data_IF_370449811292
#
_entry.id   IF_370449811292
#
_cell.length_a   1.000
_cell.length_b   1.000
_cell.length_c   1.000
_cell.angle_alpha   90.00
_cell.angle_beta   90.00
_cell.angle_gamma   90.00
#
_symmetry.space_group_name_H-M   'P 1'
#
loop_
_entity.id
_entity.type
_entity.pdbx_description
1 polymer ?
#
# COMPACT_ATOMS: atom_id res chain seq x y z
N UNK A 1 -17.53 -24.60 -0.89
CA UNK A 1 -17.95 -23.92 -1.53
C UNK A 1 -17.47 -22.29 -0.97
N UNK A 2 -15.94 -22.32 -1.69
CA UNK A 2 -15.35 -20.44 -2.39
C UNK A 2 -14.02 -20.68 -2.06
N UNK A 3 -13.67 -21.40 -3.41
CA UNK A 3 -12.86 -21.37 -4.38
C UNK A 3 -13.01 -19.68 -5.00
N UNK A 4 -12.19 -18.49 -4.38
CA UNK A 4 -12.30 -17.07 -4.78
C UNK A 4 -10.91 -16.90 -5.31
N UNK A 5 -10.78 -17.59 -6.20
CA UNK A 5 -9.47 -17.38 -7.01
C UNK A 5 -9.24 -15.53 -7.06
N UNK A 6 -9.10 -15.39 -6.57
CA UNK A 6 -8.00 -13.65 -6.60
C UNK A 6 -7.17 -13.77 -7.74
N UNK A 7 -7.70 -13.68 -9.30
CA UNK A 7 -7.01 -13.28 -10.08
C UNK A 7 -6.23 -11.92 -10.06
N UNK A 8 -4.99 -11.76 -9.24
CA UNK A 8 -4.09 -11.13 -8.68
C UNK A 8 -3.01 -10.52 -9.86
N UNK A 9 -3.77 -9.24 -10.88
CA UNK A 9 -2.64 -8.86 -11.65
C UNK A 9 -2.07 -8.29 -11.13
N UNK A 10 -0.74 -9.14 -10.90
CA UNK A 10 1.01 -9.13 -10.73
C UNK A 10 1.56 -8.78 -11.64
N UNK A 11 1.78 -7.34 -11.63
CA UNK A 11 3.40 -6.76 -12.05
C UNK A 11 4.37 -7.89 -12.02
N UNK A 12 4.84 -8.25 -13.41
CA UNK A 12 6.00 -9.25 -13.03
C UNK A 12 6.95 -8.94 -13.05
N UNK A 13 7.68 -9.17 -11.85
CA UNK A 13 8.57 -8.45 -11.92
C UNK A 13 9.92 -9.70 -11.60
N UNK A 14 11.50 -9.12 -11.90
CA UNK A 14 12.42 -10.30 -12.26
C UNK A 14 13.11 -10.87 -10.41
N UNK A 15 12.55 -11.41 -10.16
CA UNK A 15 13.29 -11.21 -8.72
C UNK A 15 15.06 -11.72 -8.62
N UNK A 16 15.81 -10.71 -8.51
CA UNK A 16 16.99 -11.52 -8.59
C UNK A 16 17.13 -12.77 -7.36
N UNK A 17 17.04 -13.14 -6.61
CA UNK A 17 16.76 -14.46 -5.89
C UNK A 17 16.13 -15.86 -6.55
N UNK A 18 15.20 -15.55 -6.81
CA UNK A 18 13.90 -16.50 -7.58
C UNK A 18 14.63 -16.46 -8.87
N UNK A 19 15.15 -15.68 -9.67
CA UNK A 19 15.72 -15.54 -11.00
C UNK A 19 14.38 -16.12 -12.54
N UNK A 20 13.34 -15.64 -11.45
CA UNK A 20 12.45 -16.08 -12.47
C UNK A 20 11.29 -14.68 -12.09
N UNK A 21 10.34 -14.24 -13.05
CA UNK A 21 9.70 -13.63 -13.42
C UNK A 21 8.23 -13.64 -12.54
N UNK A 22 8.68 -13.37 -11.52
CA UNK A 22 7.33 -13.62 -10.16
C UNK A 22 6.72 -12.40 -9.91
N UNK A 23 5.33 -13.21 -9.34
CA UNK A 23 4.21 -11.67 -9.10
C UNK A 23 4.95 -10.82 -8.02
N UNK A 24 4.98 -9.46 -7.85
CA UNK A 24 5.00 -9.04 -7.41
C UNK A 24 4.15 -8.32 -5.97
N UNK A 25 4.11 -8.51 -4.37
CA UNK A 25 3.08 -7.49 -4.06
C UNK A 25 3.38 -6.34 -3.41
N UNK A 26 2.41 -5.60 -3.42
CA UNK A 26 2.89 -4.03 -3.25
C UNK A 26 2.47 -4.20 -1.40
N UNK A 27 2.96 -3.80 -0.49
CA UNK A 27 3.71 -3.33 0.76
C UNK A 27 3.31 -1.94 1.27
N UNK A 28 2.35 -1.46 1.59
CA UNK A 28 2.49 0.31 1.99
C UNK A 28 3.44 0.17 3.17
N UNK A 29 4.61 0.69 2.97
CA UNK A 29 5.47 1.05 4.08
C UNK A 29 5.09 2.33 5.29
N UNK A 30 4.52 3.54 4.25
CA UNK A 30 4.26 5.20 4.64
C UNK A 30 3.48 5.39 4.16
N UNK A 31 2.49 6.20 4.61
CA UNK A 31 1.37 6.74 4.50
C UNK A 31 1.66 8.58 4.67
N UNK A 32 1.92 9.14 3.53
CA UNK A 32 2.34 10.88 3.49
C UNK A 32 1.11 11.63 3.35
N UNK A 33 0.76 12.68 3.82
CA UNK A 33 0.04 14.19 2.79
C UNK A 33 0.25 14.33 1.80
N UNK A 34 1.18 13.97 0.77
CA UNK A 34 1.58 14.10 -0.66
C UNK A 34 1.86 12.81 -1.21
N UNK A 35 1.30 11.40 -0.59
CA UNK A 35 1.75 10.20 -1.59
C UNK A 35 1.99 9.37 -0.50
N UNK A 36 1.94 8.24 -0.61
CA UNK A 36 2.08 6.50 0.03
C UNK A 36 2.97 5.97 -1.03
N UNK A 37 3.89 5.79 0.11
CA UNK A 37 5.05 4.85 -0.52
C UNK A 37 4.93 2.92 -0.13
N UNK A 38 5.17 2.82 -1.18
CA UNK A 38 5.18 1.07 -1.52
C UNK A 38 6.46 0.50 -1.53
N UNK A 39 6.57 -0.73 -0.65
CA UNK A 39 7.74 -1.45 -1.27
C UNK A 39 7.22 -2.79 -2.16
N UNK A 40 7.17 -3.58 -3.29
CA UNK A 40 7.46 -4.29 -3.77
C UNK A 40 8.42 -5.50 -2.94
N UNK A 41 8.01 -6.46 -3.01
CA UNK A 41 8.54 -8.09 -2.20
C UNK A 41 7.66 -8.94 -3.29
N UNK A 42 8.68 -10.22 -3.72
CA UNK A 42 8.70 -11.41 -4.16
C UNK A 42 7.74 -12.07 -3.09
N UNK A 43 6.34 -12.79 -4.14
CA UNK A 43 5.63 -13.38 -3.42
C UNK A 43 5.88 -14.18 -2.77
N UNK A 44 7.01 -15.01 -4.02
CA UNK A 44 7.77 -16.44 -3.28
C UNK A 44 8.30 -16.39 -2.29
N UNK A 45 9.54 -15.76 -2.47
CA UNK A 45 10.54 -16.11 -1.27
C UNK A 45 10.54 -14.20 -0.60
N UNK A 46 9.85 -13.16 -0.28
CA UNK A 46 9.64 -12.14 0.13
C UNK A 46 11.09 -11.23 -0.04
N UNK A 47 11.60 -11.04 -0.50
CA UNK A 47 12.62 -10.12 -1.66
C UNK A 47 12.44 -8.78 -1.95
N UNK A 48 12.65 -7.92 -1.19
CA UNK A 48 12.66 -6.70 -2.10
C UNK A 48 13.05 -6.45 -3.69
N UNK A 49 11.98 -6.27 -4.42
CA UNK A 49 12.12 -6.33 -5.94
C UNK A 49 12.20 -4.86 -5.98
N UNK A 50 11.79 -3.57 -5.38
CA UNK A 50 12.03 -2.23 -5.68
C UNK A 50 10.91 -1.89 -4.50
N UNK A 51 11.06 -0.38 -4.58
CA UNK A 51 9.79 0.43 -3.82
C UNK A 51 9.39 1.79 -4.77
N UNK A 52 8.43 1.98 -4.93
CA UNK A 52 7.88 3.25 -5.25
C UNK A 52 6.54 4.24 -4.71
N UNK A 53 6.57 5.22 -4.97
CA UNK A 53 5.53 6.61 -4.51
C UNK A 53 5.24 6.81 -5.18
N UNK A 54 4.05 6.42 -4.56
CA UNK A 54 2.53 6.93 -4.93
C UNK A 54 2.21 8.39 -4.98
N UNK A 55 1.58 9.71 -5.49
CA UNK A 55 1.63 10.72 -5.19
C UNK A 55 0.21 10.94 -5.10
N UNK A 56 -0.48 9.74 -4.44
CA UNK A 56 -1.88 9.53 -4.20
C UNK A 56 -1.85 9.87 -2.66
N UNK A 57 -2.66 11.32 -2.22
CA UNK A 57 -3.06 11.04 -0.83
C UNK A 57 -3.92 10.29 -0.42
N UNK A 58 -4.79 9.58 -1.26
CA UNK A 58 -5.94 8.92 -0.31
C UNK A 58 -6.22 7.98 0.60
N UNK A 59 -5.08 7.57 0.61
CA UNK A 59 -4.68 6.57 1.64
C UNK A 59 -4.74 7.19 3.01
N UNK A 60 -4.08 8.40 2.88
CA UNK A 60 -3.41 9.44 4.27
C UNK A 60 -4.75 9.89 4.78
N UNK A 61 -6.04 10.15 4.16
CA UNK A 61 -7.10 10.65 4.39
C UNK A 61 -7.91 9.42 4.72
N UNK A 62 -7.72 8.68 4.36
CA UNK A 62 -8.59 7.03 5.01
C UNK A 62 -7.80 7.00 6.56
N UNK A 63 -7.12 6.95 6.28
CA UNK A 63 -6.21 6.82 7.77
C UNK A 63 -6.19 7.81 8.65
N UNK A 64 -6.75 8.75 8.94
CA UNK A 64 -6.58 10.13 9.76
C UNK A 64 -7.34 10.33 10.16
N UNK A 65 -7.71 9.93 11.52
CA UNK A 65 -8.57 10.33 12.38
C UNK A 65 -9.77 11.72 11.92
N UNK A 66 -10.65 11.61 11.90
CA UNK A 66 -11.32 12.99 11.97
C UNK A 66 -10.91 14.26 13.16
N UNK A 67 -11.07 14.89 12.47
CA UNK A 67 -10.42 15.90 13.70
C UNK A 67 -11.66 15.95 14.94
N UNK A 68 -11.21 16.59 15.75
CA UNK A 68 -12.43 16.21 16.89
C UNK A 68 -13.38 17.90 16.87
N UNK A 69 -14.30 17.50 16.79
CA UNK A 69 -15.18 19.05 16.71
C UNK A 69 -15.36 19.65 17.66
N UNK A 70 -14.62 20.86 17.98
CA UNK A 70 -14.59 21.42 19.34
C UNK A 70 -15.70 21.69 19.59
N UNK A 71 -17.08 21.64 20.72
CA UNK A 71 -17.83 23.13 20.32
C UNK A 71 -17.05 24.37 19.92
N UNK A 72 -18.04 25.38 19.70
CA UNK A 72 -18.40 26.66 19.98
C UNK A 72 -18.05 27.03 21.56
N UNK A 73 -16.82 27.96 21.58
CA UNK A 73 -16.64 28.15 22.84
C UNK A 73 -17.92 29.72 22.97
N UNK A 74 -18.78 29.65 23.54
CA UNK A 74 -19.77 30.58 23.51
C UNK A 74 -21.79 30.01 23.55
N UNK A 75 -21.67 28.86 23.78
CA UNK A 75 -23.29 28.37 24.34
C UNK A 75 -23.73 28.34 25.56
N UNK A 76 -23.38 29.99 25.88
CA UNK A 76 -24.04 30.44 27.04
C UNK A 76 -25.57 31.11 26.81
#
# INVERSE_FOLDING_TARGET
MRDRGRRQDRQRSVCPRCRRATPARKKLLLVLPGGSKYDYVCAECGTAVGGKTDNDPGAFHRTIPPAPTRPPRGAR
#
